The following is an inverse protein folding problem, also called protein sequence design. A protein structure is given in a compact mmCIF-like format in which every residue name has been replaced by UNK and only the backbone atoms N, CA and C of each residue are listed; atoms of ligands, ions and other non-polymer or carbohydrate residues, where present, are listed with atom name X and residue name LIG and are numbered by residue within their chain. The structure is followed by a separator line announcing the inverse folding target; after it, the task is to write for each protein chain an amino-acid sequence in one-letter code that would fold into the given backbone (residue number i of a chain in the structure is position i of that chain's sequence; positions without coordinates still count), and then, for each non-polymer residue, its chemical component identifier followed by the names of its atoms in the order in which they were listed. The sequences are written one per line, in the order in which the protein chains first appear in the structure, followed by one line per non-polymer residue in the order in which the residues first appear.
data_IF_424208924143
#
_entry.id   IF_424208924143
#
_cell.length_a   1.000
_cell.length_b   1.000
_cell.length_c   1.000
_cell.angle_alpha   90.00
_cell.angle_beta   90.00
_cell.angle_gamma   90.00
#
_symmetry.space_group_name_H-M   'P 1'
#
loop_
_entity.id
_entity.type
_entity.pdbx_description
1 polymer ?
#
# COMPACT_ATOMS: atom_id res chain seq x y z
N UNK A 1 -8.23 21.99 9.53
CA UNK A 1 -7.62 21.03 9.53
C UNK A 1 -7.09 20.86 7.94
N UNK A 2 -6.50 21.56 7.35
CA UNK A 2 -5.89 21.40 6.33
C UNK A 2 -5.44 20.04 5.82
N UNK A 3 -5.79 19.56 4.90
CA UNK A 3 -5.61 18.19 4.21
C UNK A 3 -4.45 18.89 3.28
N UNK A 4 -3.53 18.52 3.53
CA UNK A 4 -1.72 18.76 2.94
C UNK A 4 -2.17 18.08 1.38
N UNK A 5 -2.62 19.30 0.70
CA UNK A 5 -2.53 19.10 -0.85
C UNK A 5 -1.28 18.87 -1.32
N UNK A 6 -0.51 18.65 -1.22
CA UNK A 6 1.25 18.61 -1.94
C UNK A 6 1.85 17.00 -1.29
N UNK A 7 0.89 15.90 -0.93
CA UNK A 7 1.06 14.81 -0.86
C UNK A 7 1.49 14.22 -1.93
N UNK A 8 3.19 14.02 -2.26
CA UNK A 8 3.40 13.18 -3.24
C UNK A 8 2.80 11.60 -3.00
N UNK A 9 1.75 11.23 -4.34
CA UNK A 9 0.66 10.01 -4.47
C UNK A 9 1.44 8.80 -3.84
N UNK A 10 2.69 8.87 -3.78
CA UNK A 10 3.55 7.54 -3.28
C UNK A 10 3.27 7.52 -1.86
N UNK A 11 3.56 9.10 -1.16
CA UNK A 11 3.43 9.13 0.21
C UNK A 11 2.17 8.87 0.65
N UNK A 12 0.98 8.88 -0.07
CA UNK A 12 -0.58 8.65 0.04
C UNK A 12 -0.31 7.43 0.06
N UNK A 13 -0.07 6.70 -0.73
CA UNK A 13 -0.11 4.63 -1.18
C UNK A 13 0.59 4.25 -0.25
N UNK A 14 1.53 4.66 0.85
CA UNK A 14 2.39 4.22 1.77
C UNK A 14 1.14 4.12 2.95
N UNK A 15 0.67 5.67 3.27
CA UNK A 15 -0.43 5.76 4.32
C UNK A 15 -1.22 4.98 3.90
N UNK A 16 -2.16 4.91 2.85
CA UNK A 16 -3.47 3.83 3.22
C UNK A 16 -2.97 2.83 3.01
N UNK A 17 -1.75 2.16 2.51
CA UNK A 17 -1.13 0.63 2.78
C UNK A 17 -1.15 0.49 4.54
N UNK A 18 -0.52 0.89 5.11
CA UNK A 18 -0.46 1.47 6.97
C UNK A 18 -1.67 1.09 7.47
N UNK A 19 -2.54 2.08 6.84
CA UNK A 19 -4.04 2.32 7.53
C UNK A 19 -4.85 0.94 6.99
N UNK A 20 -5.04 0.35 5.81
CA UNK A 20 -5.34 -1.01 5.60
C UNK A 20 -4.47 -1.97 6.46
N UNK A 21 -3.30 -2.39 6.86
CA UNK A 21 -2.52 -3.68 7.37
C UNK A 21 -3.14 -3.07 9.15
N UNK A 22 -3.55 -1.83 9.69
CA UNK A 22 -3.28 -1.85 10.90
C UNK A 22 -5.60 -2.01 11.41
N UNK A 23 -5.89 -1.53 10.31
CA UNK A 23 -7.50 -2.40 9.75
C UNK A 23 -8.11 -3.95 10.19
N UNK A 24 -6.52 -4.28 9.24
CA UNK A 24 -6.42 -6.09 9.05
C UNK A 24 -6.45 -6.51 10.52
N UNK A 25 -5.61 -5.69 10.86
CA UNK A 25 -4.73 -6.66 12.26
C UNK A 25 -6.00 -6.29 13.47
N UNK A 26 -6.60 -5.07 13.58
CA UNK A 26 -7.75 -4.57 14.67
C UNK A 26 -9.19 -6.16 13.96
N UNK A 27 -8.62 -6.35 13.17
CA UNK A 27 -10.09 -6.82 12.96
C UNK A 27 -9.91 -8.30 12.82
N UNK A 28 -8.86 -9.09 13.08
CA UNK A 28 -8.31 -10.32 12.97
C UNK A 28 -8.18 -10.36 14.98
N UNK A 29 -7.73 -9.52 15.51
CA UNK A 29 -7.91 -9.53 16.84
C UNK A 29 -9.17 -9.44 17.88
N UNK A 30 -10.10 -8.67 16.84
CA UNK A 30 -11.72 -9.10 17.50
C UNK A 30 -12.26 -10.33 16.99
N UNK A 31 -11.87 -11.21 15.92
CA UNK A 31 -11.84 -11.90 15.48
C UNK A 31 -11.98 -13.23 15.87
N UNK A 32 -10.50 -13.23 16.01
CA UNK A 32 -9.90 -14.56 16.43
C UNK A 32 -8.64 -14.13 17.60
N UNK A 33 -8.88 -13.37 18.03
CA UNK A 33 -7.87 -13.12 19.70
C UNK A 33 -6.35 -12.80 18.97
N UNK A 34 -6.15 -12.99 18.13
CA UNK A 34 -4.84 -12.75 17.16
C UNK A 34 -4.19 -11.46 16.67
N UNK A 35 -3.07 -10.75 17.19
CA UNK A 35 -2.72 -9.44 17.09
C UNK A 35 -0.89 -9.74 16.24
N UNK A 36 -0.50 -9.09 15.42
CA UNK A 36 0.30 -8.93 15.34
C UNK A 36 1.71 -7.63 16.14
N UNK A 37 2.03 -7.37 15.80
CA UNK A 37 3.33 -6.39 17.01
C UNK A 37 3.29 -5.05 16.07
N UNK A 38 2.97 -4.14 16.64
CA UNK A 38 3.09 -2.95 15.56
C UNK A 38 4.26 -2.53 14.85
N UNK A 39 5.54 -2.92 15.15
CA UNK A 39 6.50 -2.48 14.44
C UNK A 39 6.26 -3.91 13.21
N UNK A 40 6.02 -5.13 13.57
CA UNK A 40 6.01 -6.18 12.34
C UNK A 40 4.82 -5.32 11.37
N UNK A 41 3.92 -4.82 11.70
CA UNK A 41 2.49 -4.28 10.79
C UNK A 41 3.05 -3.20 10.40
N UNK A 42 3.87 -2.33 10.48
CA UNK A 42 4.62 -1.44 9.83
C UNK A 42 5.93 -1.94 8.81
N UNK A 43 6.64 -2.97 8.73
CA UNK A 43 7.23 -3.47 7.87
C UNK A 43 6.22 -4.06 7.14
N UNK A 44 5.66 -4.74 7.50
CA UNK A 44 4.35 -5.68 6.56
C UNK A 44 3.85 -4.35 5.30
N UNK A 45 3.31 -3.48 6.12
CA UNK A 45 2.62 -2.37 5.63
C UNK A 45 4.04 -1.78 4.40
N UNK A 46 4.80 -1.79 4.68
CA UNK A 46 5.82 -0.98 3.29
C UNK A 46 6.27 -2.54 2.76
N UNK A 47 6.53 -3.11 3.07
CA UNK A 47 6.92 -4.47 1.87
C UNK A 47 5.84 -4.53 0.55
N UNK A 48 4.43 -4.61 1.69
CA UNK A 48 3.29 -4.50 0.45
C UNK A 48 3.09 -3.57 -0.32
N UNK A 49 3.67 -2.81 -0.23
CA UNK A 49 3.73 -0.95 -0.81
C UNK A 49 4.49 -1.24 -1.91
N UNK A 50 5.95 -1.44 -1.49
CA UNK A 50 6.70 -1.35 -2.36
C UNK A 50 6.54 -2.88 -3.78
N UNK A 51 5.67 -3.84 -3.33
CA UNK A 51 5.35 -5.37 -4.04
C UNK A 51 4.32 -4.62 -4.97
N UNK A 52 3.29 -3.66 -4.20
CA UNK A 52 2.62 -2.91 -5.11
C UNK A 52 3.23 -2.02 -6.48
N UNK A 53 3.48 -1.42 -5.93
CA UNK A 53 4.15 0.33 -6.55
C UNK A 53 5.13 -0.50 -8.06
N UNK A 54 6.23 -1.75 -7.46
CA UNK A 54 6.68 -2.62 -8.50
C UNK A 54 5.96 -3.10 -9.50
N UNK A 55 4.69 -3.78 -9.35
CA UNK A 55 3.33 -3.99 -9.85
C UNK A 55 2.95 -2.77 -11.01
N UNK A 56 2.67 -1.69 -10.48
CA UNK A 56 2.08 -0.60 -11.13
C UNK A 56 3.32 0.00 -11.50
N UNK A 57 4.23 0.14 -12.18
CA UNK A 57 5.42 0.24 -12.77
C UNK A 57 5.72 -0.54 -13.72
N UNK A 58 5.03 -2.06 -13.81
CA UNK A 58 5.62 -2.73 -14.16
C UNK A 58 4.52 -3.05 -15.70
N UNK A 59 3.13 -2.75 -15.44
CA UNK A 59 1.88 -2.16 -15.22
C UNK A 59 1.79 -1.00 -16.44
N UNK A 60 2.33 0.09 -16.20
CA UNK A 60 2.38 1.07 -16.92
C UNK A 60 3.81 1.07 -18.39
N UNK A 61 4.32 0.43 -18.14
CA UNK A 61 5.62 -0.04 -19.06
C UNK A 61 5.08 -0.84 -20.38
N UNK A 62 4.61 -2.15 -19.49
CA UNK A 62 3.61 -2.90 -20.65
C UNK A 62 2.55 -2.18 -21.26
N UNK A 63 1.96 -1.55 -20.83
CA UNK A 63 0.92 -0.84 -21.76
C UNK A 63 1.34 -0.20 -22.64
N UNK A 64 1.94 0.79 -22.69
CA UNK A 64 3.36 1.97 -23.55
C UNK A 64 3.48 0.90 -24.74
N UNK A 65 3.96 -0.34 -24.69
CA UNK A 65 3.98 -1.40 -25.94
C UNK A 65 3.54 -1.57 -26.37
N UNK A 66 2.29 -2.29 -25.98
CA UNK A 66 1.52 -2.27 -27.35
C UNK A 66 0.59 -1.21 -27.92
N UNK A 67 0.35 0.38 -27.54
CA UNK A 67 0.26 1.31 -28.21
C UNK A 67 1.31 1.98 -29.04
N UNK A 68 2.43 1.15 -29.20
CA UNK A 68 3.55 1.50 -30.09
C UNK A 68 3.37 0.69 -31.30
N UNK A 69 2.21 -0.28 -31.13
CA UNK A 69 2.14 -1.79 -32.76
C UNK A 69 1.26 -1.65 -33.11
N UNK A 70 0.74 -0.26 -32.90
CA UNK A 70 -0.83 -0.08 -34.07
C UNK A 70 -0.52 1.09 -35.02
#
# INVERSE_FOLDING_TARGET
MELYCNSDRKELGKAAMLIWVLWKNRNNWICNHEKDQGQQLGMKAMSLWYEWDAVQDAYSSGGQQAQQMH
#
